data_IF_220331355137
#
_entry.id   IF_220331355137
#
_cell.length_a   1.000
_cell.length_b   1.000
_cell.length_c   1.000
_cell.angle_alpha   90.00
_cell.angle_beta   90.00
_cell.angle_gamma   90.00
#
_symmetry.space_group_name_H-M   'P 1'
#
loop_
_entity.id
_entity.type
_entity.pdbx_description
1 polymer ?
#
# COMPACT_ATOMS: atom_id res chain seq x y z
N UNK A 1 8.41 9.28 -1.93
CA UNK A 1 8.05 10.11 -0.97
C UNK A 1 8.47 11.31 -1.66
N UNK A 2 8.33 11.73 -2.57
CA UNK A 2 7.49 11.88 -2.91
C UNK A 2 8.24 13.01 -3.99
N UNK A 3 8.29 12.91 -4.58
CA UNK A 3 7.61 14.06 -5.59
C UNK A 3 6.69 15.07 -5.05
N UNK A 4 7.00 15.07 -3.78
CA UNK A 4 6.26 16.24 -3.24
C UNK A 4 6.74 17.44 -3.24
N UNK A 5 6.59 18.09 -4.20
CA UNK A 5 6.92 19.28 -4.30
C UNK A 5 5.39 20.08 -3.29
N UNK A 6 6.24 20.14 -2.06
CA UNK A 6 4.93 20.47 -1.26
C UNK A 6 5.54 22.57 -1.24
N UNK A 7 4.74 22.79 -1.88
CA UNK A 7 4.47 23.98 -1.50
C UNK A 7 4.06 24.77 -0.20
N UNK A 8 4.40 25.55 0.68
CA UNK A 8 3.69 26.17 2.11
C UNK A 8 3.60 27.84 1.38
N UNK A 9 3.30 28.02 0.37
CA UNK A 9 3.38 30.05 0.12
C UNK A 9 4.74 29.61 -1.02
N UNK A 10 5.51 30.71 -0.94
CA UNK A 10 6.40 30.93 -1.73
C UNK A 10 7.49 30.24 -1.82
N UNK A 11 8.18 29.07 -1.29
CA UNK A 11 8.89 28.11 -1.23
C UNK A 11 8.63 27.28 -1.38
N UNK A 12 9.51 26.77 -2.62
CA UNK A 12 9.14 25.29 -3.76
C UNK A 12 10.05 24.40 -3.00
N UNK A 13 10.48 23.23 -2.58
CA UNK A 13 11.88 22.31 -2.02
C UNK A 13 11.67 21.35 -3.31
N UNK A 14 12.14 21.42 -4.17
CA UNK A 14 12.88 20.08 -5.22
C UNK A 14 13.45 19.04 -4.38
N UNK A 15 13.05 18.06 -3.92
CA UNK A 15 14.07 16.71 -3.82
C UNK A 15 14.40 16.20 -5.36
N UNK A 16 15.67 16.40 -5.97
CA UNK A 16 15.79 16.16 -7.21
C UNK A 16 16.74 15.10 -7.31
N UNK A 17 17.35 14.69 -5.84
CA UNK A 17 17.83 12.83 -6.50
C UNK A 17 16.80 12.01 -6.49
N UNK A 18 15.43 12.36 -5.62
CA UNK A 18 14.13 11.46 -6.24
C UNK A 18 13.44 11.66 -7.06
N UNK A 19 13.55 12.58 -7.88
CA UNK A 19 13.02 12.81 -9.19
C UNK A 19 13.75 11.78 -10.19
N UNK A 20 12.32 10.80 -11.06
CA UNK A 20 12.54 10.03 -11.80
C UNK A 20 13.27 10.51 -12.98
N UNK A 21 14.59 9.99 -13.79
CA UNK A 21 14.70 10.35 -15.01
C UNK A 21 14.72 9.50 -15.56
N UNK A 22 13.99 9.22 -17.00
CA UNK A 22 13.37 8.00 -17.79
C UNK A 22 14.90 8.00 -18.69
N UNK A 23 15.48 6.52 -18.76
CA UNK A 23 16.65 6.36 -19.82
C UNK A 23 16.59 6.30 -21.00
N UNK A 24 15.53 6.43 -21.23
CA UNK A 24 14.90 6.02 -22.94
C UNK A 24 13.68 6.92 -23.10
N UNK A 25 13.92 7.87 -24.04
CA UNK A 25 12.73 8.98 -24.67
C UNK A 25 11.73 7.78 -25.53
N UNK A 26 10.55 7.74 -24.93
CA UNK A 26 9.39 6.85 -25.56
C UNK A 26 8.17 7.11 -25.69
N UNK A 27 7.82 7.05 -26.80
CA UNK A 27 6.45 7.74 -27.55
C UNK A 27 5.38 7.74 -26.04
N UNK A 28 4.64 9.00 -25.78
CA UNK A 28 3.77 8.85 -24.66
C UNK A 28 2.79 7.59 -24.63
N UNK A 29 2.56 6.45 -23.99
CA UNK A 29 1.60 6.16 -23.88
C UNK A 29 0.56 5.77 -22.71
N UNK A 30 -0.75 6.50 -22.76
CA UNK A 30 -1.77 6.60 -21.65
C UNK A 30 -2.16 5.09 -21.39
N UNK A 31 -2.80 5.28 -19.91
CA UNK A 31 -3.15 4.18 -19.86
C UNK A 31 -4.16 4.82 -18.77
N UNK A 32 -5.55 4.01 -19.38
CA UNK A 32 -6.84 4.80 -19.02
C UNK A 32 -7.41 3.58 -17.87
N UNK A 33 -7.09 2.59 -18.05
CA UNK A 33 -7.93 1.43 -17.17
C UNK A 33 -6.90 1.53 -15.55
N UNK A 34 -8.58 1.83 -15.01
CA UNK A 34 -8.00 1.96 -13.62
C UNK A 34 -9.18 0.98 -12.81
N UNK A 35 -8.74 0.02 -11.99
CA UNK A 35 -10.30 -0.51 -10.74
C UNK A 35 -10.42 -0.12 -9.91
N UNK A 36 -11.64 0.34 -10.36
CA UNK A 36 -12.06 1.21 -8.57
C UNK A 36 -12.82 0.45 -6.92
N UNK A 37 -12.68 -0.83 -7.03
CA UNK A 37 -12.96 -1.97 -6.40
C UNK A 37 -11.42 -1.99 -4.95
N UNK A 38 -11.30 -0.72 -4.68
CA UNK A 38 -10.34 -0.63 -3.90
C UNK A 38 -10.98 0.35 -2.37
N UNK A 39 -10.69 0.07 -1.55
CA UNK A 39 -11.01 0.37 0.05
C UNK A 39 -9.70 0.94 1.23
N UNK A 40 -10.14 1.93 1.69
CA UNK A 40 -9.13 2.36 2.79
C UNK A 40 -9.83 1.66 3.80
N UNK A 41 -8.96 1.14 4.68
CA UNK A 41 -9.10 0.30 5.86
C UNK A 41 -8.15 1.54 6.90
N UNK A 42 -8.53 2.37 7.93
CA UNK A 42 -7.63 3.31 8.48
C UNK A 42 -8.06 2.87 10.17
N UNK A 43 -6.77 2.35 10.37
CA UNK A 43 -7.25 1.84 11.83
C UNK A 43 -6.76 2.95 12.81
N UNK A 44 -7.88 2.90 13.91
CA UNK A 44 -7.66 3.89 15.25
C UNK A 44 -8.18 3.04 16.15
N UNK A 45 -7.51 3.58 17.72
CA UNK A 45 -7.94 2.58 18.76
C UNK A 45 -9.49 2.41 19.06
N UNK A 46 -9.86 1.17 19.19
CA UNK A 46 -10.77 0.81 19.61
C UNK A 46 -11.61 0.35 18.37
N UNK A 47 -11.30 0.63 17.10
CA UNK A 47 -11.76 -0.08 15.70
C UNK A 47 -12.68 -1.15 16.02
N UNK A 48 -13.77 -1.67 15.57
CA UNK A 48 -14.93 -2.70 16.12
C UNK A 48 -14.57 -4.03 15.19
N UNK A 49 -14.59 -4.91 15.02
CA UNK A 49 -14.88 -6.36 14.33
C UNK A 49 -16.05 -5.74 13.41
N UNK A 50 -16.65 -5.07 13.70
CA UNK A 50 -18.30 -4.75 13.00
C UNK A 50 -17.76 -3.80 11.66
N UNK A 51 -16.78 -2.79 12.11
CA UNK A 51 -16.06 -1.97 10.91
C UNK A 51 -15.21 -2.37 9.58
N UNK A 52 -14.03 -3.33 10.19
CA UNK A 52 -13.74 -4.23 10.03
C UNK A 52 -14.12 -5.47 8.64
N UNK A 53 -14.85 -5.80 9.30
CA UNK A 53 -15.95 -6.88 8.71
C UNK A 53 -16.54 -6.33 7.29
N UNK A 54 -17.21 -5.04 7.63
CA UNK A 54 -17.93 -4.14 6.56
C UNK A 54 -17.42 -3.68 5.19
N UNK A 55 -15.64 -3.42 5.47
CA UNK A 55 -15.19 -3.12 5.11
C UNK A 55 -14.40 -3.93 3.89
N UNK A 56 -13.89 -5.23 4.48
CA UNK A 56 -13.44 -6.19 4.08
C UNK A 56 -14.52 -7.31 3.41
N UNK A 57 -16.17 -7.08 2.93
CA UNK A 57 -17.20 -7.76 2.83
C UNK A 57 -17.37 -6.93 1.79
N UNK A 58 -17.26 -5.74 1.25
CA UNK A 58 -17.61 -4.74 0.45
C UNK A 58 -17.48 -6.06 -1.09
N UNK A 59 -18.80 -6.22 -1.61
CA UNK A 59 -19.23 -7.01 -2.89
C UNK A 59 -18.23 -6.58 -3.70
N UNK A 60 -17.13 -7.27 -4.69
CA UNK A 60 -16.27 -7.27 -5.85
C UNK A 60 -15.07 -6.16 -5.04
N UNK A 61 -14.88 -6.21 -4.28
CA UNK A 61 -13.15 -5.79 -3.52
C UNK A 61 -12.30 -6.93 -3.77
N UNK A 62 -11.25 -5.83 -4.24
CA UNK A 62 -9.84 -6.23 -4.91
C UNK A 62 -8.83 -5.77 -4.03
N UNK A 63 -8.61 -4.55 -3.44
CA UNK A 63 -7.86 -4.43 -3.08
C UNK A 63 -8.30 -3.72 -1.69
N UNK A 64 -7.51 -3.26 -0.67
CA UNK A 64 -7.65 -2.39 0.50
C UNK A 64 -5.93 -2.11 0.66
N UNK A 65 -6.15 -0.88 1.20
CA UNK A 65 -4.92 0.07 1.63
C UNK A 65 -5.35 0.36 3.20
N UNK A 66 -4.42 -0.67 3.95
CA UNK A 66 -4.78 -0.44 5.31
C UNK A 66 -3.50 0.38 6.15
N UNK A 67 -4.27 1.54 6.74
CA UNK A 67 -3.41 2.76 7.17
C UNK A 67 -3.21 2.40 8.83
N UNK A 68 -2.03 2.16 9.10
CA UNK A 68 -1.60 1.44 10.65
C UNK A 68 -0.71 2.12 11.44
N UNK A 69 -0.43 2.27 12.57
CA UNK A 69 -0.16 2.86 13.49
C UNK A 69 1.60 2.90 13.07
N UNK A 70 2.58 4.08 13.52
CA UNK A 70 3.85 3.95 13.75
C UNK A 70 4.50 3.15 12.19
N UNK A 71 4.91 2.37 12.53
CA UNK A 71 6.35 1.72 11.94
C UNK A 71 5.68 0.35 10.94
N UNK A 72 4.31 0.36 11.37
CA UNK A 72 2.99 -0.41 10.26
C UNK A 72 2.68 -1.45 11.41
N UNK A 73 2.28 -0.69 12.35
CA UNK A 73 1.85 -1.59 13.72
C UNK A 73 0.28 -1.85 13.53
N UNK A 74 -0.31 -2.81 13.86
CA UNK A 74 -1.98 -2.75 13.81
C UNK A 74 -2.25 -3.77 15.13
N UNK A 75 -3.77 -3.86 15.23
CA UNK A 75 -4.22 -5.03 16.33
C UNK A 75 -3.53 -6.00 16.16
N UNK A 76 -3.19 -7.15 17.55
CA UNK A 76 -2.99 -8.21 17.44
C UNK A 76 -3.63 -9.59 17.86
N UNK A 77 -5.13 -9.25 17.75
CA UNK A 77 -5.89 -9.83 18.53
C UNK A 77 -6.16 -10.79 17.30
N UNK A 78 -6.47 -11.95 17.42
CA UNK A 78 -7.27 -12.82 16.89
C UNK A 78 -8.06 -12.64 15.72
N UNK A 79 -8.74 -11.97 16.37
CA UNK A 79 -10.43 -11.64 15.74
C UNK A 79 -9.85 -11.11 14.56
N UNK A 80 -9.09 -10.08 14.40
CA UNK A 80 -8.31 -9.31 13.49
C UNK A 80 -7.62 -9.79 12.07
N UNK A 81 -6.54 -10.55 12.85
CA UNK A 81 -5.35 -11.24 12.10
C UNK A 81 -6.58 -12.68 10.99
N UNK A 82 -7.67 -12.87 11.52
CA UNK A 82 -8.13 -14.19 10.92
C UNK A 82 -8.91 -13.18 10.66
N UNK A 83 -9.84 -11.98 9.93
CA UNK A 83 -10.33 -11.36 9.49
C UNK A 83 -9.66 -11.27 8.24
N UNK A 84 -8.33 -10.03 8.09
CA UNK A 84 -7.62 -10.30 7.25
C UNK A 84 -7.41 -11.12 6.66
N UNK A 85 -6.77 -12.64 7.33
CA UNK A 85 -6.25 -13.62 6.58
C UNK A 85 -7.69 -14.50 5.56
N UNK A 86 -8.57 -14.33 5.71
CA UNK A 86 -10.24 -14.60 5.71
C UNK A 86 -10.49 -13.77 4.01
N UNK A 87 -10.00 -12.66 4.39
CA UNK A 87 -9.60 -11.57 3.18
C UNK A 87 -8.68 -11.75 2.04
N UNK A 88 -7.75 -12.35 2.62
CA UNK A 88 -6.27 -12.53 1.44
C UNK A 88 -6.87 -13.81 1.18
N UNK A 89 -7.40 -14.93 1.49
CA UNK A 89 -7.68 -16.23 0.91
C UNK A 89 -9.01 -16.42 -0.26
N UNK A 90 -9.56 -15.06 0.39
CA UNK A 90 -10.65 -14.61 -1.02
C UNK A 90 -9.95 -13.63 -2.45
N UNK A 91 -8.32 -13.86 -2.17
CA UNK A 91 -8.14 -12.92 -3.11
C UNK A 91 -8.10 -11.63 -3.14
N UNK A 92 -8.06 -10.74 -1.93
CA UNK A 92 -7.96 -9.70 -1.30
C UNK A 92 -7.25 -8.83 -1.32
N UNK A 93 -6.24 -8.21 -1.97
CA UNK A 93 -4.66 -7.96 -2.02
C UNK A 93 -4.81 -6.54 -0.62
N UNK A 94 -4.53 -6.83 0.48
CA UNK A 94 -3.99 -6.15 1.55
C UNK A 94 -2.52 -5.52 1.46
N UNK A 95 -2.75 -4.51 1.11
CA UNK A 95 -1.11 -3.37 1.69
C UNK A 95 -1.03 -2.53 2.31
N UNK A 96 0.30 -2.60 3.70
CA UNK A 96 0.05 -2.11 5.13
C UNK A 96 1.14 -0.94 4.63
N UNK A 97 0.54 0.39 5.01
CA UNK A 97 1.17 1.40 4.61
C UNK A 97 0.79 2.33 6.23
N UNK A 98 1.79 3.51 6.45
CA UNK A 98 1.48 3.92 7.66
C UNK A 98 1.04 5.29 7.89
N UNK A 99 0.25 5.75 8.66
CA UNK A 99 -0.42 6.97 8.85
C UNK A 99 0.40 8.38 9.47
N UNK A 100 1.45 7.55 9.44
CA UNK A 100 2.39 8.73 9.75
C UNK A 100 2.99 9.63 8.39
N UNK A 101 3.23 11.13 8.46
CA UNK A 101 3.49 11.92 7.87
C UNK A 101 5.18 11.31 6.90
N UNK A 102 5.95 10.77 7.68
CA UNK A 102 7.05 10.22 7.64
C UNK A 102 7.34 8.86 7.89
N UNK A 103 8.26 7.70 7.43
CA UNK A 103 9.06 6.71 7.91
C UNK A 103 8.30 5.85 6.68
N UNK A 104 8.34 4.70 7.15
CA UNK A 104 8.14 3.17 6.55
C UNK A 104 7.62 2.20 7.11
N UNK A 105 6.89 1.38 6.58
CA UNK A 105 6.50 0.24 7.52
C UNK A 105 7.44 -0.95 7.05
N UNK A 106 7.74 -1.30 8.49
CA UNK A 106 9.04 -2.03 8.48
C UNK A 106 8.25 -3.27 9.14
N UNK A 107 8.10 -4.63 8.40
CA UNK A 107 6.92 -5.46 8.87
C UNK A 107 7.65 -6.58 9.64
N UNK A 108 9.24 -6.85 9.38
CA UNK A 108 10.39 -7.54 10.01
C UNK A 108 10.51 -7.30 11.08
N UNK A 109 10.30 -5.70 11.44
CA UNK A 109 11.47 -5.34 12.70
C UNK A 109 9.99 -5.89 14.05
N UNK A 110 8.97 -6.25 13.94
CA UNK A 110 8.38 -6.39 15.02
C UNK A 110 7.08 -7.25 15.22
N UNK A 111 7.07 -8.44 16.36
CA UNK A 111 6.16 -9.42 16.29
C UNK A 111 4.69 -9.38 15.27
N UNK A 112 4.31 -8.05 15.94
CA UNK A 112 2.94 -7.75 15.12
C UNK A 112 2.88 -7.32 13.61
N UNK A 113 4.26 -6.73 13.16
CA UNK A 113 4.42 -6.78 11.80
C UNK A 113 4.44 -8.66 10.96
N UNK A 114 4.96 -9.23 11.75
CA UNK A 114 5.51 -10.66 11.89
C UNK A 114 4.02 -11.14 11.23
N UNK A 115 2.83 -11.27 12.19
CA UNK A 115 1.65 -11.70 12.55
C UNK A 115 0.84 -11.41 10.66
N UNK A 116 1.03 -9.82 10.63
CA UNK A 116 0.42 -9.32 9.67
C UNK A 116 1.24 -10.08 8.41
N UNK A 117 1.96 -10.38 7.81
CA UNK A 117 3.02 -11.23 6.95
C UNK A 117 2.11 -12.93 6.96
N UNK A 118 2.07 -13.10 8.12
CA UNK A 118 1.63 -14.53 7.89
C UNK A 118 0.12 -14.77 7.55
N UNK A 119 -0.63 -13.31 8.09
CA UNK A 119 -2.05 -13.48 7.60
C UNK A 119 -1.59 -12.62 5.94
N UNK A 120 -1.11 -12.81 5.36
CA UNK A 120 -0.71 -12.38 3.70
C UNK A 120 -0.94 -10.77 3.40
N UNK A 121 -0.97 -9.56 4.66
CA UNK A 121 -1.05 -8.45 4.16
C UNK A 121 0.60 -8.65 3.69
N UNK A 122 1.08 -7.07 2.59
CA UNK A 122 2.12 -6.88 1.76
C UNK A 122 2.22 -5.30 2.34
N UNK A 123 3.52 -5.31 2.75
CA UNK A 123 4.13 -4.23 2.97
C UNK A 123 4.05 -3.09 1.75
N UNK A 124 3.88 -1.85 2.36
CA UNK A 124 4.15 -0.29 1.73
C UNK A 124 5.11 0.02 1.58
N UNK A 125 6.10 -0.17 2.51
CA UNK A 125 7.52 0.30 2.84
C UNK A 125 6.86 1.64 2.65
N UNK A 126 7.45 3.20 2.12
CA UNK A 126 7.19 4.19 2.66
C UNK A 126 6.30 4.88 1.20
N UNK A 127 5.43 4.41 0.79
CA UNK A 127 4.30 4.78 -0.06
C UNK A 127 2.97 5.59 0.47
N UNK A 128 3.35 6.82 0.21
CA UNK A 128 1.44 6.84 0.60
C UNK A 128 0.28 6.58 0.44
N UNK A 129 -0.71 6.80 1.26
CA UNK A 129 -1.80 6.26 0.56
C UNK A 129 -2.74 6.52 -0.24
N UNK A 130 -2.13 7.59 -1.00
CA UNK A 130 -2.49 8.20 -2.50
C UNK A 130 -1.71 6.96 -3.29
N UNK A 131 -0.52 7.14 -3.21
CA UNK A 131 0.11 6.13 -4.04
C UNK A 131 -0.19 5.21 -4.10
N UNK A 132 0.03 4.36 -3.18
CA UNK A 132 -1.01 2.88 -2.90
C UNK A 132 -1.72 2.53 -3.50
N UNK A 133 -3.05 3.50 -3.02
CA UNK A 133 -4.32 3.50 -3.44
C UNK A 133 -4.19 3.34 -5.24
N UNK A 134 -3.63 4.38 -5.92
CA UNK A 134 -4.12 4.62 -7.14
C UNK A 134 -2.66 3.75 -8.14
N UNK A 135 -1.75 3.04 -7.04
CA UNK A 135 -0.85 1.76 -7.94
C UNK A 135 -2.11 0.58 -7.85
N UNK A 136 -2.76 0.21 -6.71
CA UNK A 136 -3.52 -1.19 -6.81
C UNK A 136 -4.29 -0.72 -7.52
N UNK A 137 -5.52 0.35 -8.07
CA UNK A 137 -6.17 0.40 -9.28
C UNK A 137 -5.83 0.41 -10.47
N UNK A 138 -4.45 1.39 -10.48
CA UNK A 138 -3.65 0.50 -12.28
C UNK A 138 -3.55 -1.09 -12.32
N UNK A 139 -2.99 -1.54 -11.28
CA UNK A 139 -2.17 -3.04 -11.63
C UNK A 139 -3.62 -3.86 -11.88
N UNK A 140 -4.67 -3.67 -11.34
CA UNK A 140 -5.88 -4.28 -11.29
C UNK A 140 -6.76 -3.97 -12.63
N UNK A 141 -6.53 -2.68 -12.66
CA UNK A 141 -7.36 -1.93 -13.98
C UNK A 141 -6.73 -2.67 -15.48
N UNK A 142 -5.52 -3.06 -14.95
CA UNK A 142 -4.58 -3.62 -16.37
C UNK A 142 -4.78 -5.41 -16.23
N UNK A 143 -5.67 -5.70 -15.31
CA UNK A 143 -6.02 -7.48 -15.23
C UNK A 143 -4.91 -7.86 -14.83
N UNK A 144 -4.13 -7.90 -13.62
CA UNK A 144 -3.50 -8.61 -12.76
C UNK A 144 -4.04 -9.24 -11.87
N UNK A 145 -3.75 -10.72 -11.68
CA UNK A 145 -3.73 -11.53 -10.70
C UNK A 145 -3.81 -10.84 -9.19
N UNK A 146 -4.10 -10.98 -8.37
CA UNK A 146 -3.70 -11.05 -6.89
C UNK A 146 -2.48 -11.28 -6.62
N UNK A 147 -1.74 -12.61 -6.61
CA UNK A 147 -0.42 -12.66 -6.74
C UNK A 147 0.41 -11.45 -7.70
N UNK A 148 0.56 -11.67 -8.84
CA UNK A 148 0.98 -10.67 -9.55
C UNK A 148 1.08 -8.93 -8.33
N UNK A 149 -0.55 -8.63 -8.42
CA UNK A 149 -0.49 -7.61 -8.10
C UNK A 149 0.83 -7.17 -6.52
N UNK A 150 0.59 -8.09 -5.52
CA UNK A 150 1.42 -8.19 -4.87
C UNK A 150 2.76 -8.44 -4.89
N UNK A 151 3.27 -9.17 -5.83
CA UNK A 151 4.92 -8.34 -6.31
C UNK A 151 5.11 -7.34 -6.99
N UNK A 152 4.24 -6.62 -7.76
CA UNK A 152 4.08 -5.18 -8.59
C UNK A 152 3.84 -4.49 -6.76
N UNK A 153 3.35 -4.78 -6.03
CA UNK A 153 3.64 -3.55 -5.27
C UNK A 153 5.01 -3.21 -4.32
N UNK A 154 5.53 -4.78 -4.51
CA UNK A 154 6.77 -4.40 -3.74
C UNK A 154 8.03 -4.18 -4.55
N UNK A 155 7.51 -4.07 -5.96
CA UNK A 155 8.85 -3.32 -6.97
C UNK A 155 8.61 -1.46 -7.03
N UNK A 156 8.84 -0.69 -7.22
CA UNK A 156 9.15 0.54 -8.03
C UNK A 156 8.70 0.98 -9.13
N UNK A 157 8.03 1.09 -9.47
CA UNK A 157 7.32 1.22 -11.07
C UNK A 157 7.69 3.16 -11.77
N UNK A 158 7.77 3.73 -10.96
CA UNK A 158 8.07 5.28 -11.31
C UNK A 158 8.95 6.17 -10.09
N UNK A 159 9.13 5.48 -8.89
CA UNK A 159 9.95 5.84 -8.18
C UNK A 159 8.58 6.37 -6.87
N UNK A 160 7.50 5.97 -7.09
CA UNK A 160 6.46 6.04 -5.53
C UNK A 160 7.55 5.27 -4.77
N UNK A 161 7.64 4.30 -4.35
CA UNK A 161 8.32 3.73 -3.35
C UNK A 161 9.91 3.45 -3.75
N UNK A 162 10.42 3.69 -1.62
CA UNK A 162 11.59 2.83 -1.80
C UNK A 162 12.20 1.74 -1.32
N UNK A 163 12.11 0.77 -1.84
CA UNK A 163 12.25 -0.72 -1.00
C UNK A 163 13.51 -0.71 -0.83
N UNK A 164 13.42 -1.48 0.40
CA UNK A 164 15.18 -1.59 0.67
C UNK A 164 16.08 -2.47 0.14
N UNK A 165 17.25 -1.95 0.20
CA UNK A 165 18.07 -3.37 -0.80
C UNK A 165 18.07 -5.00 -0.23
N UNK A 166 17.55 -4.95 0.33
CA UNK A 166 17.11 -6.16 1.28
C UNK A 166 16.43 -6.77 0.75
N UNK A 167 15.05 -6.52 -0.01
CA UNK A 167 14.35 -6.80 -0.09
C UNK A 167 13.83 -6.54 -1.85
N UNK A 168 15.08 -6.44 -2.60
CA UNK A 168 15.24 -6.34 -3.77
C UNK A 168 15.38 -7.09 -4.35
N UNK A 169 14.66 -7.90 -5.19
CA UNK A 169 14.87 -9.37 -6.21
C UNK A 169 15.97 -9.58 -6.66
#
# INVERSE_FOLDING_TARGET
RQMCIRDRGIYIKYDLPQVYHPVSRKPLKPHYLLDRNIAILKLFPGISPQVVESILNIPGLKGVVMETFGSGNAPCEEWFLNMLKEAVDRGIVIVNVTQCRAGSVEMHRYETGHKLLEAGVTSGFDSTTESAVTKLMFLFGHGLTPDEVKEHMNCSLIGEVSIPETFRP
#
